data_IF_448396383920
#
_entry.id   IF_448396383920
#
_cell.length_a   1.000
_cell.length_b   1.000
_cell.length_c   1.000
_cell.angle_alpha   90.00
_cell.angle_beta   90.00
_cell.angle_gamma   90.00
#
_symmetry.space_group_name_H-M   'P 1'
#
loop_
_entity.id
_entity.type
_entity.pdbx_description
1 polymer ?
#
# COMPACT_ATOMS: atom_id res chain seq x y z
N UNK A 1 -7.16 -6.03 10.80
CA UNK A 1 -7.96 -4.91 10.13
C UNK A 1 -6.45 -4.20 9.81
N UNK A 2 -5.82 -4.67 9.84
CA UNK A 2 -3.95 -3.90 9.32
C UNK A 2 -3.51 -3.01 10.28
N UNK A 3 -4.08 -3.18 11.43
CA UNK A 3 -3.98 -2.38 12.86
C UNK A 3 -4.75 -1.33 13.03
N UNK A 4 -6.01 -0.74 12.10
CA UNK A 4 -7.04 0.08 12.08
C UNK A 4 -7.74 -0.45 13.31
N UNK A 5 -8.12 0.62 13.56
CA UNK A 5 -9.06 0.40 14.88
C UNK A 5 -10.65 0.67 14.63
N UNK A 6 -11.52 -0.40 15.12
CA UNK A 6 -12.74 -0.19 14.84
C UNK A 6 -14.11 0.39 15.57
N UNK A 7 -13.15 1.45 16.22
CA UNK A 7 -13.81 2.49 17.26
C UNK A 7 -14.03 3.46 16.78
N UNK A 8 -13.99 3.80 15.50
CA UNK A 8 -14.02 4.66 14.12
C UNK A 8 -13.06 5.69 14.41
N UNK A 9 -11.93 5.90 15.55
CA UNK A 9 -11.22 6.63 15.87
C UNK A 9 -10.19 6.81 14.20
N UNK A 10 -9.54 5.43 13.44
CA UNK A 10 -9.15 5.62 12.60
C UNK A 10 -10.06 5.56 10.91
N UNK A 11 -10.83 6.17 10.92
CA UNK A 11 -12.44 6.40 9.73
C UNK A 11 -13.27 5.38 10.00
N UNK A 12 -14.48 5.56 9.04
CA UNK A 12 -15.74 4.90 9.34
C UNK A 12 -15.02 3.73 8.10
N UNK A 13 -14.05 3.87 7.17
CA UNK A 13 -14.54 2.44 5.99
C UNK A 13 -12.72 2.97 5.76
N UNK A 14 -12.62 1.72 5.24
CA UNK A 14 -10.70 1.01 4.54
C UNK A 14 -11.40 0.56 3.34
N UNK A 15 -10.36 0.81 1.75
CA UNK A 15 -10.63 -0.05 1.06
C UNK A 15 -9.74 -1.35 1.50
N UNK A 16 -10.73 -2.60 0.73
CA UNK A 16 -10.08 -3.75 1.14
C UNK A 16 -10.42 -4.87 0.16
N UNK A 17 -8.85 -5.01 -0.59
CA UNK A 17 -9.26 -6.47 -1.47
C UNK A 17 -8.44 -7.41 -0.66
N UNK A 18 -9.26 -8.91 -1.59
CA UNK A 18 -8.98 -10.32 -1.13
C UNK A 18 -8.91 -10.93 -2.84
N UNK A 19 -7.71 -11.87 -2.11
CA UNK A 19 -8.45 -13.65 -3.13
C UNK A 19 -7.96 -14.48 -2.04
N UNK A 20 -8.06 -15.96 -2.48
CA UNK A 20 -8.12 -16.97 -1.44
C UNK A 20 -6.59 -16.93 -1.31
N UNK A 21 -5.68 -16.01 -1.59
CA UNK A 21 -3.88 -16.14 -1.43
C UNK A 21 -3.19 -14.90 -0.83
N UNK A 22 -4.19 -13.92 -0.85
CA UNK A 22 -3.44 -12.31 -0.72
C UNK A 22 -5.12 -11.87 -0.02
N UNK A 23 -4.38 -11.03 0.80
CA UNK A 23 -5.34 -10.12 1.68
C UNK A 23 -4.35 -8.58 1.52
N UNK A 24 -5.29 -7.34 1.27
CA UNK A 24 -5.08 -6.35 1.09
C UNK A 24 -5.51 -5.42 1.69
N UNK A 25 -5.04 -4.68 2.83
CA UNK A 25 -5.96 -3.55 3.15
C UNK A 25 -5.15 -2.29 3.20
N UNK A 26 -5.76 -0.95 2.64
CA UNK A 26 -5.30 0.25 2.48
C UNK A 26 -5.25 1.01 3.96
N UNK A 27 -5.03 1.76 3.93
CA UNK A 27 -4.62 2.89 5.13
C UNK A 27 -4.59 4.17 4.02
N UNK A 28 -5.87 4.76 4.20
CA UNK A 28 -6.24 5.99 3.66
C UNK A 28 -6.12 7.44 3.93
N UNK A 29 -5.13 8.17 3.90
CA UNK A 29 -5.18 9.63 4.71
C UNK A 29 -6.42 10.31 4.87
N UNK A 30 -7.25 10.17 3.51
CA UNK A 30 -8.26 10.94 2.91
C UNK A 30 -9.69 10.47 3.74
N UNK A 31 -9.35 8.97 4.34
CA UNK A 31 -10.40 8.51 5.36
C UNK A 31 -10.26 8.31 6.85
N UNK A 32 -9.14 9.10 6.92
CA UNK A 32 -8.84 8.94 8.37
C UNK A 32 -9.20 10.43 9.03
N UNK A 33 -9.62 10.27 10.14
CA UNK A 33 -10.07 11.68 10.76
C UNK A 33 -8.86 13.04 10.93
N UNK A 34 -9.72 13.99 10.47
CA UNK A 34 -8.61 15.35 10.86
C UNK A 34 -9.20 16.55 11.74
N UNK A 35 -10.05 15.98 12.43
CA UNK A 35 -10.93 16.74 13.29
C UNK A 35 -10.24 17.10 14.65
N UNK A 36 -9.16 16.79 14.87
CA UNK A 36 -8.65 16.93 16.83
C UNK A 36 -7.01 17.15 16.07
N UNK A 37 -6.51 17.86 17.04
CA UNK A 37 -4.91 18.80 17.00
C UNK A 37 -4.09 17.16 16.62
N UNK A 38 -4.38 16.23 17.62
CA UNK A 38 -3.12 15.29 17.28
C UNK A 38 -3.64 14.04 15.76
N UNK A 39 -4.58 14.46 15.19
CA UNK A 39 -4.93 13.73 14.00
C UNK A 39 -4.11 13.42 12.90
N UNK A 40 -2.48 14.24 13.15
CA UNK A 40 -1.79 13.81 12.03
C UNK A 40 -0.59 12.93 12.82
N UNK A 41 -0.73 13.04 13.71
CA UNK A 41 -0.16 11.61 14.48
C UNK A 41 -0.70 10.57 14.02
N UNK A 42 -2.01 10.48 14.37
CA UNK A 42 -2.86 9.44 13.91
C UNK A 42 -2.57 8.84 12.61
N UNK A 43 -2.81 9.84 11.98
CA UNK A 43 -2.35 9.71 9.88
C UNK A 43 -0.88 8.41 10.05
N UNK A 44 -0.27 9.06 11.05
CA UNK A 44 1.24 8.78 10.62
C UNK A 44 1.45 7.96 11.42
N UNK A 45 0.79 7.50 12.55
CA UNK A 45 1.02 6.29 13.10
C UNK A 45 0.51 4.65 12.13
N UNK A 46 -0.18 4.76 10.97
CA UNK A 46 -0.44 4.47 10.17
C UNK A 46 0.59 4.19 8.66
N UNK A 47 -0.16 5.39 8.05
CA UNK A 47 1.07 5.52 7.27
C UNK A 47 2.52 5.58 7.13
N UNK A 48 2.76 6.20 8.32
CA UNK A 48 4.46 6.11 8.43
C UNK A 48 5.45 4.65 8.86
N UNK A 49 4.06 3.42 9.01
CA UNK A 49 4.83 2.46 9.11
C UNK A 49 4.63 1.09 8.48
N UNK A 50 3.76 1.64 7.06
CA UNK A 50 3.88 0.79 5.38
C UNK A 50 5.46 0.99 5.01
N UNK A 51 5.65 0.23 4.14
CA UNK A 51 6.56 -0.17 3.64
C UNK A 51 6.44 -0.03 2.35
N UNK A 52 5.01 0.39 1.29
CA UNK A 52 5.03 0.81 0.50
C UNK A 52 3.79 1.61 0.25
N UNK A 53 4.13 3.02 -0.14
CA UNK A 53 3.18 3.79 0.01
C UNK A 53 2.69 4.19 -1.98
N UNK A 54 1.20 4.34 -1.90
CA UNK A 54 0.44 4.95 -3.11
C UNK A 54 0.33 6.38 -2.75
N UNK A 55 1.00 7.00 -3.43
CA UNK A 55 0.95 8.45 -3.53
C UNK A 55 -0.21 9.14 -5.12
N UNK A 56 -1.15 10.06 -4.91
CA UNK A 56 -1.43 10.41 -5.69
C UNK A 56 -0.89 11.88 -5.53
N UNK A 57 -0.75 12.69 -6.62
CA UNK A 57 -0.04 13.87 -6.73
C UNK A 57 -1.03 14.45 -8.11
N UNK A 58 -1.43 15.70 -7.42
CA UNK A 58 -1.60 16.59 -8.57
C UNK A 58 -0.88 17.96 -8.43
N UNK A 59 0.13 17.58 -8.27
CA UNK A 59 1.45 18.78 -8.20
C UNK A 59 2.37 18.13 -9.69
N UNK A 60 2.43 19.60 -10.37
CA UNK A 60 3.12 18.96 -11.27
C UNK A 60 4.81 19.23 -11.12
N UNK A 61 5.26 18.64 -9.98
CA UNK A 61 6.56 18.50 -9.80
C UNK A 61 6.65 17.47 -8.98
N UNK A 62 8.08 17.04 -9.00
CA UNK A 62 8.63 15.14 -8.63
C UNK A 62 8.12 15.23 -7.16
N UNK A 63 7.99 13.81 -6.92
CA UNK A 63 7.46 13.80 -5.11
C UNK A 63 8.38 13.70 -4.29
N UNK A 64 8.43 14.42 -3.18
CA UNK A 64 9.94 14.33 -2.59
C UNK A 64 9.70 13.32 -1.59
N UNK A 65 10.29 12.36 -1.57
CA UNK A 65 10.43 11.25 -0.22
C UNK A 65 10.09 11.55 0.67
N UNK A 66 10.89 12.72 1.82
CA UNK A 66 11.18 13.31 2.69
C UNK A 66 9.52 13.80 3.38
N UNK A 67 8.72 14.24 2.10
CA UNK A 67 7.35 14.67 2.53
C UNK A 67 6.71 13.92 3.75
N UNK A 68 6.90 12.11 3.64
CA UNK A 68 6.14 12.04 5.33
C UNK A 68 7.60 11.09 5.55
N UNK A 69 7.32 11.68 6.88
CA UNK A 69 8.63 11.33 7.84
C UNK A 69 8.99 10.11 8.07
N UNK A 70 9.30 9.37 7.49
CA UNK A 70 9.40 7.92 8.12
C UNK A 70 10.37 7.10 7.55
N UNK A 71 11.23 6.20 8.22
CA UNK A 71 12.13 5.28 8.20
C UNK A 71 11.90 4.00 7.16
N UNK A 72 10.32 3.63 7.31
CA UNK A 72 9.89 2.93 6.33
C UNK A 72 9.80 3.72 4.91
N UNK A 73 8.56 3.32 4.29
CA UNK A 73 8.11 3.76 2.92
C UNK A 73 9.13 3.12 1.79
N UNK A 74 9.51 2.24 1.94
CA UNK A 74 10.85 1.43 1.48
C UNK A 74 10.60 1.52 -0.19
N UNK A 75 8.98 1.76 -1.45
CA UNK A 75 8.95 2.07 -2.34
C UNK A 75 7.55 2.79 -2.10
N UNK A 76 7.97 3.76 -2.91
CA UNK A 76 7.12 4.76 -3.06
C UNK A 76 6.21 4.91 -4.62
N UNK A 77 4.71 4.59 -4.92
CA UNK A 77 3.99 4.43 -6.51
C UNK A 77 3.66 5.80 -6.56
N UNK A 78 3.72 6.95 -6.74
CA UNK A 78 2.92 7.97 -7.11
C UNK A 78 2.87 8.29 -8.55
N UNK A 79 1.28 8.31 -8.46
CA UNK A 79 0.19 8.79 -9.83
C UNK A 79 0.12 10.22 -9.95
N UNK A 80 0.40 10.54 -11.24
CA UNK A 80 -0.02 12.61 -11.46
C UNK A 80 -0.66 11.74 -12.82
N UNK A 81 -1.91 12.56 -12.11
CA UNK A 81 -2.87 12.53 -13.44
C UNK A 81 -2.69 13.67 -14.73
N UNK A 82 -2.90 12.86 -16.14
CA UNK A 82 -2.55 13.85 -16.91
C UNK A 82 -3.80 14.36 -17.75
N UNK A 83 -3.71 14.95 -19.05
CA UNK A 83 -5.10 14.83 -20.13
C UNK A 83 -5.70 13.57 -20.35
N UNK A 84 -6.83 13.72 -20.73
CA UNK A 84 -7.47 12.34 -21.48
C UNK A 84 -7.22 11.05 -20.93
N UNK A 85 -7.84 10.85 -19.59
CA UNK A 85 -7.63 10.06 -18.17
C UNK A 85 -6.57 9.21 -18.65
N UNK A 86 -5.14 9.48 -18.60
CA UNK A 86 -4.19 8.88 -18.47
C UNK A 86 -3.31 9.49 -17.38
N UNK A 87 -2.39 8.63 -16.55
CA UNK A 87 -2.00 8.87 -15.83
C UNK A 87 -0.33 8.17 -16.04
N UNK A 88 0.55 9.35 -15.66
CA UNK A 88 2.05 9.28 -14.95
C UNK A 88 2.30 8.54 -13.65
N UNK A 89 3.37 7.47 -13.94
CA UNK A 89 3.91 6.71 -13.10
C UNK A 89 5.35 6.94 -12.80
N UNK A 90 5.50 7.14 -11.35
CA UNK A 90 7.09 7.33 -10.92
C UNK A 90 6.90 6.33 -9.57
N UNK A 91 7.87 5.26 -9.86
CA UNK A 91 8.59 4.93 -8.54
C UNK A 91 9.92 5.10 -8.15
N UNK A 92 9.46 5.21 -6.98
CA UNK A 92 10.55 5.28 -6.25
C UNK A 92 11.01 4.50 -5.22
N UNK A 93 12.31 3.94 -5.25
CA UNK A 93 12.22 2.19 -3.79
C UNK A 93 13.97 2.59 -3.49
N UNK A 94 14.40 1.56 -2.69
CA UNK A 94 15.67 2.06 -1.88
C UNK A 94 16.10 0.69 -2.55
N UNK A 95 17.77 1.01 -2.80
CA UNK A 95 18.31 0.44 -3.74
C UNK A 95 18.30 -0.94 -3.61
N UNK A 96 18.30 -1.84 -2.22
CA UNK A 96 17.91 -3.34 -1.94
C UNK A 96 16.74 -4.19 -2.49
N UNK A 97 15.84 -3.06 -2.94
CA UNK A 97 14.56 -3.61 -3.15
C UNK A 97 14.70 -4.48 -4.59
N UNK A 98 14.16 -5.50 -4.68
CA UNK A 98 14.10 -6.63 -5.88
C UNK A 98 13.57 -5.83 -6.85
N UNK A 99 13.35 -6.22 -8.19
CA UNK A 99 12.68 -5.78 -9.27
C UNK A 99 11.35 -6.37 -8.67
N UNK A 100 10.34 -5.48 -9.11
CA UNK A 100 8.81 -5.84 -9.16
C UNK A 100 7.67 -5.15 -10.26
N UNK A 101 6.98 -5.38 -10.53
CA UNK A 101 5.33 -5.06 -11.75
C UNK A 101 4.61 -5.19 -11.26
N UNK A 102 3.44 -5.07 -12.05
CA UNK A 102 3.79 -4.93 -13.84
C UNK A 102 4.31 -3.58 -14.37
N UNK A 103 3.72 -2.38 -13.05
CA UNK A 103 4.37 -0.95 -13.38
C UNK A 103 6.28 -0.79 -13.15
N UNK A 104 6.10 0.44 -14.15
CA UNK A 104 7.64 0.41 -13.97
C UNK A 104 7.94 2.32 -13.82
N UNK A 105 8.87 2.49 -13.29
CA UNK A 105 9.42 4.06 -13.39
C UNK A 105 9.07 4.63 -14.75
N UNK A 106 8.06 5.95 -14.72
CA UNK A 106 7.53 6.25 -15.92
C UNK A 106 6.95 5.49 -16.80
N UNK A 107 6.10 4.57 -16.23
CA UNK A 107 4.72 4.07 -16.68
C UNK A 107 3.84 5.04 -17.50
N UNK A 108 3.16 5.20 -18.35
CA UNK A 108 2.05 5.80 -18.48
C UNK A 108 0.69 4.74 -18.85
N UNK A 109 -0.15 4.76 -17.89
CA UNK A 109 -1.34 3.82 -18.36
C UNK A 109 -2.96 4.85 -18.38
N UNK A 110 -4.00 4.06 -18.75
CA UNK A 110 -5.21 4.29 -18.50
C UNK A 110 -5.91 4.15 -17.28
N UNK A 111 -6.34 5.23 -16.90
CA UNK A 111 -7.75 5.39 -16.06
C UNK A 111 -8.12 3.85 -15.62
N UNK A 112 -8.60 3.24 -16.85
CA UNK A 112 -9.39 1.96 -16.87
C UNK A 112 -8.88 0.47 -15.81
N UNK A 113 -7.31 0.65 -16.07
CA UNK A 113 -6.47 -0.37 -15.49
C UNK A 113 -6.08 -0.09 -14.75
N UNK A 114 -5.26 1.37 -14.12
CA UNK A 114 -4.43 2.02 -13.00
C UNK A 114 -5.22 0.94 -11.67
N UNK A 115 -6.09 1.33 -11.37
CA UNK A 115 -6.44 0.88 -10.25
C UNK A 115 -5.83 -0.82 -9.88
N UNK A 116 -6.22 -1.80 -10.86
CA UNK A 116 -5.43 -2.98 -10.97
C UNK A 116 -3.81 -3.04 -11.27
N UNK A 117 -3.38 -2.39 -11.51
CA UNK A 117 -1.47 -2.12 -12.47
C UNK A 117 -1.37 -2.20 -10.90
N UNK A 118 -1.82 -0.81 -10.16
CA UNK A 118 -1.18 -0.38 -8.84
C UNK A 118 -1.55 -1.08 -7.78
N UNK A 119 -2.48 -1.56 -7.78
CA UNK A 119 -2.59 -2.26 -7.00
C UNK A 119 -1.74 -4.04 -6.90
N UNK A 120 -1.21 -4.96 -8.10
CA UNK A 120 -0.70 -5.70 -8.69
C UNK A 120 0.83 -5.60 -8.34
N UNK A 121 1.26 -3.96 -8.43
CA UNK A 121 2.48 -3.61 -8.41
C UNK A 121 2.81 -3.47 -6.59
N UNK A 122 1.83 -2.94 -6.13
CA UNK A 122 2.08 -2.64 -4.76
C UNK A 122 2.19 -4.18 -3.98
N UNK A 123 1.33 -5.09 -4.43
CA UNK A 123 1.56 -6.30 -3.53
C UNK A 123 2.95 -7.24 -4.06
N UNK A 124 3.83 -7.35 -5.32
CA UNK A 124 4.61 -7.58 -5.57
C UNK A 124 5.37 -6.85 -4.91
N UNK A 125 5.61 -5.18 -5.16
CA UNK A 125 6.45 -4.83 -3.98
C UNK A 125 6.47 -5.16 -2.48
N UNK A 126 5.51 -5.21 -2.19
CA UNK A 126 6.07 -5.98 -0.82
C UNK A 126 6.09 -7.37 -0.35
N UNK A 127 5.92 -8.54 -1.52
CA UNK A 127 6.62 -9.83 -1.99
C UNK A 127 8.12 -9.58 -1.86
N UNK A 128 8.48 -8.36 -3.00
CA UNK A 128 10.24 -8.37 -2.97
C UNK A 128 10.72 -7.60 -1.69
N UNK A 129 10.49 -7.18 -1.19
CA UNK A 129 10.53 -6.39 -0.23
C UNK A 129 10.85 -7.70 0.88
N UNK A 130 10.01 -8.73 1.50
CA UNK A 130 9.35 -9.68 2.07
C UNK A 130 10.29 -11.02 1.83
N UNK A 131 11.26 -11.30 0.85
CA UNK A 131 11.96 -11.75 -0.19
C UNK A 131 13.50 -11.51 0.54
N UNK A 132 13.95 -10.42 0.81
CA UNK A 132 14.66 -10.02 1.51
C UNK A 132 14.47 -10.35 2.94
N UNK A 133 14.00 -10.76 3.44
CA UNK A 133 13.63 -11.25 4.99
C UNK A 133 14.29 -12.97 4.87
N UNK A 134 15.74 -13.12 5.88
CA UNK A 134 16.10 -14.43 5.91
C UNK A 134 14.89 -15.18 6.31
N UNK A 135 14.37 -16.58 6.00
CA UNK A 135 13.90 -17.61 6.40
C UNK A 135 11.94 -16.86 6.39
N UNK A 136 11.83 -16.29 5.48
CA UNK A 136 10.75 -15.66 5.36
C UNK A 136 9.82 -16.63 4.17
N UNK A 137 8.92 -17.19 4.86
CA UNK A 137 7.95 -18.29 3.89
C UNK A 137 7.09 -17.62 4.49
N UNK A 138 6.13 -17.45 3.06
CA UNK A 138 4.62 -17.30 2.34
C UNK A 138 3.56 -17.76 3.15
N UNK A 139 2.91 -17.39 4.10
CA UNK A 139 1.45 -17.65 4.79
C UNK A 139 0.83 -18.32 4.02
N UNK A 140 0.51 -19.84 3.83
CA UNK A 140 -0.86 -20.18 2.75
C UNK A 140 -1.47 -20.55 4.13
N UNK A 141 -3.16 -20.01 4.09
CA UNK A 141 -3.76 -20.61 4.79
C UNK A 141 -4.07 -21.72 4.92
N UNK A 142 -3.73 -22.78 5.53
CA UNK A 142 -3.76 -23.98 5.69
C UNK A 142 -5.31 -24.32 6.36
N UNK A 143 -6.46 -24.18 5.73
CA UNK A 143 -7.49 -24.58 6.00
C UNK A 143 -7.34 -26.44 6.74
N UNK A 144 -6.58 -25.96 8.05
CA UNK A 144 -7.24 -27.48 8.76
C UNK A 144 -8.42 -27.10 9.61
N UNK A 145 -9.23 -28.09 9.05
CA UNK A 145 -10.35 -28.64 10.01
C UNK A 145 -10.11 -28.67 10.81
N UNK A 146 -10.40 -28.52 12.12
CA UNK A 146 -10.35 -29.18 13.13
C UNK A 146 -11.55 -30.43 13.14
N UNK A 147 -11.37 -31.51 12.88
CA UNK A 147 -11.98 -32.07 12.90
C UNK A 147 -11.66 -33.64 14.04
N UNK A 148 -11.20 -32.95 15.39
CA UNK A 148 -11.16 -33.87 16.32
C UNK A 148 -11.61 -33.00 17.43
N UNK A 149 -12.47 -33.04 18.25
CA UNK A 149 -12.73 -34.15 18.72
C UNK A 149 -14.29 -33.38 19.40
N UNK A 150 -15.34 -34.78 19.13
CA UNK A 150 -16.52 -35.62 19.83
C UNK A 150 -17.02 -36.76 19.08
N UNK A 151 -16.40 -37.61 20.25
CA UNK A 151 -17.17 -38.87 19.91
C UNK A 151 -17.59 -39.13 21.35
#
# INVERSE_FOLDING_TARGET
>A
MGGLQKNKSTGLTTPYFATSMVEVMFHVSTRMPSDSDDSLTKKLRHLGNDEVHIVWSEHTRDYRRGIIPTEFGDVLIVIYPMKNYMFSIQIMKKPEVPFFGPLFDGAIVNGKILPIMVRATAINASRALKSLIPLYQNLYPLTKRKHSEVY
#
